data_IF_565987416269
#
_entry.id   IF_565987416269
#
_cell.length_a   1.000
_cell.length_b   1.000
_cell.length_c   1.000
_cell.angle_alpha   90.00
_cell.angle_beta   90.00
_cell.angle_gamma   90.00
#
_symmetry.space_group_name_H-M   'P 1'
#
loop_
_entity.id
_entity.type
_entity.pdbx_description
1 polymer ?
#
# COMPACT_ATOMS: atom_id res chain seq x y z
N UNK A 1 -4.20 20.76 20.20
CA UNK A 1 -4.16 19.29 19.08
C UNK A 1 -5.04 19.30 19.58
N UNK A 2 -6.39 18.79 18.68
CA UNK A 2 -7.50 18.00 18.89
C UNK A 2 -7.38 15.97 17.98
N UNK A 3 -7.82 15.28 18.80
CA UNK A 3 -8.21 13.71 18.29
C UNK A 3 -9.11 13.22 17.72
N UNK A 4 -9.40 12.96 16.83
CA UNK A 4 -10.33 12.63 15.95
C UNK A 4 -10.38 11.10 15.74
N UNK A 5 -11.17 9.62 15.92
CA UNK A 5 -11.26 8.38 15.67
C UNK A 5 -12.22 8.25 14.92
N UNK A 6 -12.01 7.50 13.43
CA UNK A 6 -13.03 6.67 12.41
C UNK A 6 -12.63 5.56 13.21
N UNK A 7 -13.82 5.11 13.27
CA UNK A 7 -13.63 2.87 14.31
C UNK A 7 -14.49 2.48 12.20
N UNK A 8 -14.34 1.60 11.60
CA UNK A 8 -15.21 0.67 10.84
C UNK A 8 -14.34 -0.84 10.97
N UNK A 9 -16.07 -1.84 11.49
CA UNK A 9 -15.29 -2.92 12.10
C UNK A 9 -14.34 -3.69 12.62
N UNK A 10 -14.24 -2.20 14.01
CA UNK A 10 -13.44 -2.90 15.30
C UNK A 10 -12.00 -2.22 14.87
N UNK A 11 -11.71 -1.71 13.46
CA UNK A 11 -10.31 -0.93 13.03
C UNK A 11 -10.66 0.13 13.52
N UNK A 12 -9.57 0.60 14.50
CA UNK A 12 -9.87 2.50 14.54
C UNK A 12 -8.45 2.98 13.79
N UNK A 13 -9.33 4.10 13.38
CA UNK A 13 -7.97 5.20 12.75
C UNK A 13 -8.41 6.02 13.92
N UNK A 14 -7.05 6.70 14.06
CA UNK A 14 -7.24 7.60 14.62
C UNK A 14 -6.00 9.24 14.07
N UNK A 15 -6.49 10.02 14.11
CA UNK A 15 -6.01 11.08 13.79
C UNK A 15 -5.85 12.36 14.99
N UNK A 16 -4.67 13.10 14.46
CA UNK A 16 -4.03 13.60 15.03
C UNK A 16 -4.53 15.46 14.61
N UNK A 17 -5.32 16.40 14.60
CA UNK A 17 -5.71 17.30 13.83
C UNK A 17 -4.91 18.89 14.46
N UNK A 18 -3.86 18.86 13.80
CA UNK A 18 -3.17 20.24 13.90
C UNK A 18 -3.77 21.27 13.67
N UNK A 19 -4.51 22.13 14.03
CA UNK A 19 -5.27 23.76 13.89
C UNK A 19 -4.26 24.70 14.27
N UNK A 20 -3.63 25.36 13.26
CA UNK A 20 -2.32 25.97 13.34
C UNK A 20 -2.16 27.09 11.97
N UNK A 21 -0.62 28.00 12.02
CA UNK A 21 -0.46 28.52 10.45
C UNK A 21 0.95 27.68 10.33
N UNK A 22 1.26 27.24 8.44
CA UNK A 22 2.07 26.91 8.47
C UNK A 22 3.54 27.96 8.68
N UNK A 23 4.50 27.33 8.85
CA UNK A 23 6.02 27.90 9.30
C UNK A 23 6.66 27.67 8.51
N UNK A 24 8.11 28.09 8.32
CA UNK A 24 9.41 27.08 7.77
C UNK A 24 8.74 26.68 5.97
N UNK A 25 8.05 27.47 5.50
CA UNK A 25 8.14 26.37 3.99
C UNK A 25 9.42 26.22 3.17
N UNK A 26 10.20 25.54 2.80
CA UNK A 26 10.66 24.75 1.60
C UNK A 26 9.84 24.38 0.75
N UNK A 27 10.77 24.10 -0.22
CA UNK A 27 9.77 23.54 -1.84
C UNK A 27 10.96 23.11 -2.56
N UNK A 28 11.75 21.86 -2.53
CA UNK A 28 12.69 21.17 -3.49
C UNK A 28 11.97 20.54 -4.44
N UNK A 29 12.65 20.13 -5.56
CA UNK A 29 12.35 18.64 -6.87
C UNK A 29 13.28 17.73 -6.71
N UNK A 30 13.45 16.51 -6.42
CA UNK A 30 14.46 15.47 -6.82
C UNK A 30 13.59 15.02 -7.99
N UNK A 31 14.37 14.98 -8.83
CA UNK A 31 14.44 13.82 -9.92
C UNK A 31 15.55 12.91 -10.27
N UNK A 32 14.78 12.07 -10.85
CA UNK A 32 15.40 10.59 -10.69
C UNK A 32 15.26 10.01 -12.14
N UNK A 33 16.44 9.57 -12.68
CA UNK A 33 16.86 9.62 -13.92
C UNK A 33 17.78 7.94 -14.52
N UNK A 34 16.68 7.26 -14.22
CA UNK A 34 16.82 6.20 -14.81
C UNK A 34 17.43 5.77 -16.52
N UNK A 35 18.55 5.05 -16.51
CA UNK A 35 18.67 4.70 -18.10
C UNK A 35 19.22 3.40 -17.97
N UNK A 36 18.45 2.70 -18.98
CA UNK A 36 19.07 1.32 -19.91
C UNK A 36 18.82 0.96 -21.04
N UNK A 37 19.88 -0.27 -21.36
CA UNK A 37 20.12 -0.16 -22.81
C UNK A 37 21.66 0.10 -23.54
N UNK A 38 22.04 0.07 -24.66
CA UNK A 38 23.26 0.28 -25.02
C UNK A 38 24.37 -0.83 -24.92
N UNK A 39 23.77 -1.89 -25.43
CA UNK A 39 24.78 -3.02 -25.97
C UNK A 39 24.34 -3.17 -27.21
N UNK A 40 25.26 -3.93 -28.21
CA UNK A 40 24.96 -4.58 -29.64
C UNK A 40 25.87 -6.00 -29.44
N UNK A 41 25.30 -7.07 -30.04
CA UNK A 41 26.21 -8.31 -30.39
C UNK A 41 25.76 -8.39 -31.59
N UNK A 42 27.45 -8.74 -32.38
CA UNK A 42 27.58 -9.23 -33.56
C UNK A 42 27.67 -10.55 -33.35
N UNK A 43 26.75 -11.54 -34.13
CA UNK A 43 27.28 -13.12 -33.91
C UNK A 43 27.14 -13.34 -35.70
N UNK A 44 28.49 -14.11 -35.63
CA UNK A 44 28.55 -15.12 -36.96
C UNK A 44 27.64 -16.51 -36.89
N UNK A 45 27.02 -17.12 -38.12
CA UNK A 45 26.75 -18.20 -37.81
C UNK A 45 27.88 -19.29 -38.60
N UNK A 46 28.81 -20.16 -37.78
CA UNK A 46 29.79 -20.55 -38.50
C UNK A 46 29.38 -21.78 -39.40
N UNK A 47 27.99 -22.26 -39.47
CA UNK A 47 27.39 -23.23 -40.55
C UNK A 47 27.25 -22.80 -41.52
N UNK A 48 26.23 -21.17 -41.58
CA UNK A 48 25.97 -20.67 -42.81
C UNK A 48 26.63 -18.99 -43.42
N UNK A 49 27.84 -18.53 -42.70
CA UNK A 49 28.44 -17.75 -43.17
C UNK A 49 27.52 -16.30 -43.07
N UNK A 50 26.63 -16.51 -42.29
CA UNK A 50 26.04 -15.24 -42.68
C UNK A 50 26.29 -14.35 -41.06
N UNK A 51 26.41 -13.30 -41.45
CA UNK A 51 26.52 -11.98 -40.07
C UNK A 51 25.35 -11.34 -39.86
N UNK A 52 24.91 -11.89 -38.67
CA UNK A 52 24.02 -10.98 -37.84
C UNK A 52 23.86 -10.01 -36.82
N UNK A 53 22.88 -9.38 -36.61
CA UNK A 53 23.56 -7.74 -35.24
C UNK A 53 22.08 -7.86 -35.27
N UNK A 54 22.07 -7.61 -33.43
CA UNK A 54 20.89 -6.90 -32.74
C UNK A 54 21.25 -5.86 -32.03
N UNK A 55 21.36 -4.45 -32.14
CA UNK A 55 21.39 -3.37 -31.35
C UNK A 55 20.11 -3.45 -29.79
N UNK A 56 20.37 -2.94 -28.81
CA UNK A 56 19.54 -2.55 -27.44
C UNK A 56 19.42 -1.21 -27.75
N UNK A 57 18.28 -0.96 -27.94
CA UNK A 57 18.47 0.67 -27.78
C UNK A 57 18.18 1.46 -26.54
N UNK A 58 18.71 2.41 -26.36
CA UNK A 58 19.42 3.04 -25.20
C UNK A 58 18.00 3.53 -24.78
N UNK A 59 17.27 3.40 -23.68
CA UNK A 59 16.00 4.00 -22.79
C UNK A 59 16.47 5.08 -21.96
N UNK A 60 15.99 6.37 -21.44
CA UNK A 60 15.77 6.64 -20.36
C UNK A 60 14.28 7.41 -19.89
N UNK A 61 14.20 6.78 -18.71
CA UNK A 61 12.84 7.55 -17.85
C UNK A 61 13.19 8.53 -16.89
N UNK A 62 12.72 9.51 -17.19
CA UNK A 62 13.13 10.75 -15.85
C UNK A 62 11.54 11.00 -14.68
N UNK A 63 12.11 10.80 -14.15
CA UNK A 63 10.96 10.86 -13.08
C UNK A 63 11.16 12.04 -11.87
N UNK A 64 10.04 13.35 -11.65
CA UNK A 64 10.42 14.32 -10.64
C UNK A 64 9.59 14.04 -9.68
N UNK A 65 9.72 14.42 -8.72
CA UNK A 65 9.18 14.21 -7.57
C UNK A 65 9.70 16.32 -6.69
N UNK A 66 8.39 16.32 -6.34
CA UNK A 66 8.32 17.88 -5.82
C UNK A 66 8.42 17.28 -4.23
N UNK A 67 8.76 17.88 -2.91
CA UNK A 67 8.95 17.77 -1.66
C UNK A 67 9.15 19.06 -1.21
N UNK A 68 7.53 19.22 -0.20
CA UNK A 68 7.64 20.39 0.57
C UNK A 68 7.33 20.10 1.87
N UNK A 69 8.47 21.23 2.53
CA UNK A 69 8.68 20.71 4.14
C UNK A 69 7.99 21.98 4.67
N UNK A 70 7.08 21.54 5.73
CA UNK A 70 7.14 22.55 6.90
C UNK A 70 6.30 22.54 8.06
N UNK A 71 6.47 23.00 9.17
CA UNK A 71 5.75 23.44 10.38
C UNK A 71 4.11 23.75 10.20
N UNK A 72 3.71 22.74 11.36
CA UNK A 72 1.93 23.68 11.81
C UNK A 72 2.39 23.93 13.24
N UNK A 73 2.63 25.07 13.53
CA UNK A 73 2.17 26.05 14.74
C UNK A 73 1.20 26.18 15.53
N UNK A 74 0.79 25.61 16.38
CA UNK A 74 -0.90 26.21 17.07
C UNK A 74 -0.75 26.98 17.68
N UNK A 75 -1.84 27.43 18.42
CA UNK A 75 -1.95 29.03 19.21
C UNK A 75 -1.07 28.27 20.52
N UNK A 76 -1.11 27.49 20.88
CA UNK A 76 -0.43 26.93 22.23
C UNK A 76 0.95 26.46 22.02
N UNK A 77 1.47 27.16 20.80
CA UNK A 77 2.88 26.65 20.44
C UNK A 77 3.35 25.02 20.40
N UNK A 78 2.46 24.44 20.15
CA UNK A 78 3.03 22.82 19.69
C UNK A 78 3.36 23.34 18.44
N UNK A 79 4.27 22.46 18.16
CA UNK A 79 4.60 22.49 16.24
C UNK A 79 5.22 20.88 16.01
N UNK A 80 4.54 20.78 14.71
CA UNK A 80 4.56 19.49 13.80
C UNK A 80 5.41 19.68 12.36
N UNK A 81 6.24 19.32 12.76
CA UNK A 81 6.91 19.16 11.28
C UNK A 81 6.51 18.34 10.30
N UNK A 82 6.29 18.40 9.07
CA UNK A 82 5.51 17.86 8.15
C UNK A 82 6.61 18.09 6.77
N UNK A 83 6.68 16.44 6.38
CA UNK A 83 6.98 16.27 4.46
C UNK A 83 6.49 16.00 3.91
N UNK A 84 6.61 16.74 2.98
CA UNK A 84 5.02 16.34 2.19
C UNK A 84 5.66 15.72 0.58
N UNK A 85 4.72 14.76 -0.30
CA UNK A 85 5.67 14.48 -1.41
C UNK A 85 4.79 15.09 -2.66
N UNK A 86 5.09 15.70 -4.00
CA UNK A 86 3.46 15.99 -4.51
C UNK A 86 2.31 16.57 -4.16
N UNK A 87 2.39 17.66 -3.39
CA UNK A 87 1.60 18.18 -3.07
C UNK A 87 1.34 19.69 -3.58
N UNK A 88 0.43 19.07 -3.98
CA UNK A 88 -0.30 20.01 -5.28
C UNK A 88 -1.21 21.37 -4.39
N UNK A 89 -1.66 21.42 -3.71
CA UNK A 89 -1.75 22.74 -2.68
C UNK A 89 -0.43 23.55 -2.74
N UNK A 90 -1.11 25.08 -3.18
CA UNK A 90 0.14 26.18 -2.91
C UNK A 90 -0.15 26.25 -1.54
N UNK A 91 0.90 26.29 -0.30
CA UNK A 91 0.56 26.72 1.01
C UNK A 91 1.83 28.27 0.81
N UNK A 92 1.51 28.77 1.41
CA UNK A 92 2.20 30.10 1.82
C UNK A 92 2.22 30.06 3.96
N UNK A 93 3.91 30.48 3.69
CA UNK A 93 3.89 30.81 5.89
C UNK A 93 2.78 32.07 6.27
N UNK A 94 2.49 31.42 7.52
CA UNK A 94 1.33 32.05 8.21
C UNK A 94 -0.52 31.95 8.00
N UNK A 95 -0.34 30.86 6.76
CA UNK A 95 -1.76 30.55 6.23
C UNK A 95 -2.22 29.63 8.04
N UNK A 96 -3.34 30.08 7.60
CA UNK A 96 -4.33 28.79 8.65
C UNK A 96 -4.27 27.91 8.15
N UNK A 97 -4.40 26.66 8.45
CA UNK A 97 -4.42 25.48 7.80
C UNK A 97 -4.75 24.29 9.30
N UNK A 98 -5.34 23.10 8.66
CA UNK A 98 -5.85 22.15 9.66
C UNK A 98 -5.38 21.37 8.99
N UNK A 99 -4.57 20.15 9.95
CA UNK A 99 -3.75 19.31 8.99
C UNK A 99 -3.90 18.09 10.04
N UNK A 100 -4.41 16.62 8.99
CA UNK A 100 -4.99 15.95 9.49
C UNK A 100 -4.02 14.60 9.80
N UNK A 101 -3.26 13.96 10.67
CA UNK A 101 -2.06 12.96 10.70
C UNK A 101 -2.56 12.04 11.22
N UNK A 102 -2.11 10.80 10.71
CA UNK A 102 -2.32 9.74 10.92
C UNK A 102 -1.45 9.11 12.07
N UNK A 103 -1.91 8.62 13.19
CA UNK A 103 -1.50 8.27 14.90
C UNK A 103 0.06 7.31 14.19
N UNK A 104 -0.65 6.27 13.72
CA UNK A 104 0.57 4.92 13.36
C UNK A 104 1.51 5.08 12.36
N UNK A 105 0.99 5.84 11.24
CA UNK A 105 2.07 6.13 9.91
C UNK A 105 2.57 7.63 9.96
N UNK A 106 2.10 8.34 10.78
CA UNK A 106 2.38 9.79 11.01
C UNK A 106 2.23 10.26 9.51
N UNK A 107 0.99 9.84 8.70
CA UNK A 107 1.12 10.12 7.38
C UNK A 107 -0.26 11.18 7.16
N UNK A 108 -0.13 12.20 7.04
CA UNK A 108 -0.96 13.44 6.56
C UNK A 108 -1.88 13.22 5.67
N UNK A 109 -3.09 12.47 6.07
CA UNK A 109 -4.15 12.49 4.98
C UNK A 109 -4.73 13.50 4.32
N UNK A 110 -4.99 14.60 4.73
CA UNK A 110 -5.50 15.86 4.22
C UNK A 110 -5.07 17.35 5.09
N UNK A 111 -5.03 18.21 3.96
CA UNK A 111 -4.68 19.45 4.71
C UNK A 111 -6.27 20.53 4.42
N UNK A 112 -6.47 21.17 4.73
CA UNK A 112 -7.41 21.77 5.09
C UNK A 112 -7.23 23.57 5.14
N UNK A 113 -7.48 24.10 4.41
CA UNK A 113 -7.33 26.04 4.24
C UNK A 113 -8.25 26.21 5.23
N UNK A 114 -8.17 27.22 6.28
CA UNK A 114 -8.93 27.59 7.00
C UNK A 114 -10.02 28.93 6.07
N UNK A 115 -9.29 29.38 5.65
CA UNK A 115 -9.55 31.05 5.45
C UNK A 115 -10.47 30.46 3.80
N UNK A 116 -10.62 29.63 2.99
CA UNK A 116 -10.83 29.70 1.92
C UNK A 116 -11.99 27.81 2.31
N UNK A 117 -12.15 26.91 2.95
CA UNK A 117 -12.48 25.59 3.03
C UNK A 117 -11.73 24.83 1.96
N UNK A 118 -10.39 25.41 1.33
CA UNK A 118 -10.01 24.42 -0.07
C UNK A 118 -9.45 23.68 0.77
N UNK A 119 -9.49 21.94 0.56
CA UNK A 119 -9.37 20.99 0.82
C UNK A 119 -8.03 20.19 -0.27
N UNK A 120 -7.19 20.18 0.60
CA UNK A 120 -6.36 18.98 -0.49
C UNK A 120 -6.09 17.68 0.34
N UNK A 121 -6.46 16.30 -0.37
CA UNK A 121 -6.12 15.22 -0.14
C UNK A 121 -4.58 14.55 -0.09
N UNK A 122 -3.77 14.49 0.66
CA UNK A 122 -2.59 13.89 0.54
C UNK A 122 -2.02 12.87 0.45
N UNK A 123 -2.69 12.09 1.28
CA UNK A 123 -2.46 10.85 1.22
C UNK A 123 -3.99 9.92 1.02
N UNK A 124 -4.52 9.10 0.41
CA UNK A 124 -5.42 8.57 0.15
C UNK A 124 -5.26 7.23 1.29
N UNK A 125 -6.78 7.10 2.01
CA UNK A 125 -7.13 6.03 2.90
C UNK A 125 -6.33 4.53 2.44
N UNK A 126 -5.94 4.76 1.39
CA UNK A 126 -5.58 3.43 0.65
C UNK A 126 -3.81 3.17 1.12
N UNK A 127 -3.42 4.88 0.36
CA UNK A 127 -1.70 4.45 1.09
C UNK A 127 -1.61 4.26 1.95
N UNK A 128 -2.17 5.00 3.06
CA UNK A 128 -2.11 4.91 4.46
C UNK A 128 -2.36 3.60 5.56
N UNK A 129 -3.41 3.19 4.95
CA UNK A 129 -3.79 1.57 5.17
C UNK A 129 -2.37 0.45 4.12
N UNK A 130 -1.91 0.77 3.49
CA UNK A 130 -1.00 -0.15 3.12
C UNK A 130 0.35 0.27 3.53
N UNK A 131 0.69 1.17 4.15
CA UNK A 131 2.00 1.87 4.96
C UNK A 131 2.34 1.17 6.47
N UNK A 132 1.32 0.23 6.86
CA UNK A 132 1.56 -1.12 8.09
C UNK A 132 0.18 -2.42 7.66
N UNK A 133 1.24 -3.30 8.23
CA UNK A 133 0.07 -4.26 8.11
C UNK A 133 -0.52 -4.03 9.46
N UNK A 134 -0.59 -3.09 10.32
CA UNK A 134 -1.28 -3.17 11.85
C UNK A 134 -2.59 -3.17 11.74
N UNK A 135 -3.52 -2.44 10.50
CA UNK A 135 -4.68 -2.75 10.17
C UNK A 135 -4.88 -3.43 10.10
N UNK A 136 -4.88 -4.15 8.49
CA UNK A 136 -5.09 -5.00 7.94
C UNK A 136 -4.81 -6.31 9.73
N UNK A 137 -4.08 -6.36 9.96
CA UNK A 137 -4.35 -7.45 11.13
C UNK A 137 -5.06 -7.59 11.87
N UNK A 138 -5.44 -6.22 12.60
CA UNK A 138 -6.64 -6.30 13.24
C UNK A 138 -7.74 -6.68 12.51
N UNK A 139 -7.79 -6.12 11.77
CA UNK A 139 -9.18 -6.51 10.57
C UNK A 139 -9.29 -8.26 10.47
N UNK A 140 -8.16 -8.61 10.32
CA UNK A 140 -8.44 -10.40 10.41
C UNK A 140 -8.75 -10.69 11.43
N UNK A 141 -7.85 -10.38 12.35
CA UNK A 141 -8.59 -11.03 14.15
C UNK A 141 -9.70 -10.68 14.17
N UNK A 142 -10.41 -10.30 13.93
CA UNK A 142 -11.83 -10.08 14.75
C UNK A 142 -12.81 -10.16 13.47
N UNK A 143 -11.95 -10.99 12.21
CA UNK A 143 -12.76 -11.46 11.11
C UNK A 143 -13.38 -12.90 11.72
N UNK A 144 -14.15 -13.38 10.78
CA UNK A 144 -14.38 -14.44 11.06
C UNK A 144 -14.12 -15.54 9.64
N UNK A 145 -13.53 -15.00 8.40
CA UNK A 145 -13.56 -15.03 7.37
C UNK A 145 -12.18 -15.75 7.28
N UNK A 146 -11.16 -15.24 7.49
CA UNK A 146 -9.97 -15.98 7.93
C UNK A 146 -9.44 -17.23 9.01
N UNK A 147 -10.24 -17.19 10.17
CA UNK A 147 -10.33 -18.35 10.67
C UNK A 147 -11.14 -19.49 9.55
N UNK A 148 -11.95 -19.46 8.88
CA UNK A 148 -12.90 -20.69 8.14
C UNK A 148 -12.03 -21.11 7.21
N UNK A 149 -10.88 -20.12 6.61
CA UNK A 149 -9.77 -20.12 5.45
C UNK A 149 -8.82 -20.88 5.90
N UNK A 150 -8.32 -20.63 7.41
CA UNK A 150 -7.63 -21.61 7.65
C UNK A 150 -7.63 -22.86 8.00
N UNK A 151 -8.99 -22.99 8.78
CA UNK A 151 -9.97 -24.79 8.80
C UNK A 151 -9.87 -25.22 7.35
N UNK A 152 -10.17 -24.44 6.86
CA UNK A 152 -10.20 -25.25 5.11
C UNK A 152 -8.89 -25.48 4.50
N UNK A 153 -7.62 -24.40 4.91
CA UNK A 153 -6.28 -24.77 4.68
C UNK A 153 -6.10 -26.04 5.42
N UNK A 154 -5.94 -26.20 6.67
CA UNK A 154 -5.99 -27.54 7.36
C UNK A 154 -6.53 -28.60 6.91
N UNK A 155 -7.61 -28.50 6.56
CA UNK A 155 -8.48 -29.75 6.46
C UNK A 155 -7.61 -30.40 4.87
N UNK A 156 -7.85 -29.40 4.07
CA UNK A 156 -7.26 -29.55 2.99
C UNK A 156 -5.88 -30.35 2.90
N UNK A 157 -4.61 -30.30 3.35
CA UNK A 157 -3.55 -30.69 4.14
C UNK A 157 -3.90 -31.96 4.72
N UNK A 158 -5.14 -32.29 5.56
CA UNK A 158 -5.28 -33.87 6.01
C UNK A 158 -5.32 -34.31 5.23
N UNK A 159 -6.36 -34.17 4.18
CA UNK A 159 -7.40 -35.12 3.30
C UNK A 159 -5.73 -35.40 2.35
N UNK A 160 -4.84 -34.72 2.32
CA UNK A 160 -3.62 -34.87 1.09
C UNK A 160 -3.11 -35.54 2.00
N UNK A 161 -2.60 -35.57 3.21
CA UNK A 161 -1.74 -36.58 3.93
C UNK A 161 -2.09 -37.71 3.95
N UNK A 162 -3.48 -37.96 4.31
CA UNK A 162 -4.46 -39.13 4.40
C UNK A 162 -4.28 -39.86 2.88
N UNK A 163 -4.68 -39.21 1.90
CA UNK A 163 -4.30 -39.40 0.61
C UNK A 163 -2.64 -40.11 0.02
N UNK A 164 -1.97 -39.59 0.05
CA UNK A 164 -0.42 -39.66 0.42
C UNK A 164 -0.28 -41.01 1.17
N UNK A 165 -0.40 -40.94 2.18
CA UNK A 165 -0.38 -42.30 3.19
C UNK A 165 -0.78 -43.56 2.40
N UNK A 166 -2.18 -43.13 1.99
CA UNK A 166 -3.14 -44.55 1.04
C UNK A 166 -1.88 -45.00 -0.31
N UNK A 167 -1.35 -43.91 -1.07
CA UNK A 167 -1.06 -44.42 -1.88
C UNK A 167 0.35 -45.08 -1.92
N UNK A 168 1.06 -44.74 -0.88
CA UNK A 168 2.19 -45.44 -0.26
C UNK A 168 2.18 -46.84 0.19
N UNK A 169 0.77 -46.96 0.50
CA UNK A 169 0.02 -48.37 1.17
C UNK A 169 -0.09 -49.22 -0.24
N UNK A 170 -0.88 -48.29 -1.23
CA UNK A 170 -1.41 -49.17 -2.49
C UNK A 170 -0.04 -49.34 -3.32
N UNK A 171 0.83 -49.00 -3.14
CA UNK A 171 2.67 -49.19 -4.20
C UNK A 171 2.26 -48.78 -5.28
N UNK A 172 1.42 -47.35 -5.53
CA UNK A 172 0.93 -46.64 -6.57
C UNK A 172 2.07 -45.45 -6.73
N UNK A 173 2.46 -45.18 -8.14
CA UNK A 173 4.00 -44.67 -8.58
C UNK A 173 3.85 -43.04 -8.06
N UNK A 174 4.82 -42.40 -7.34
CA UNK A 174 5.00 -41.35 -6.65
C UNK A 174 4.93 -39.82 -7.61
N UNK A 175 5.27 -40.06 -8.98
CA UNK A 175 5.05 -38.98 -9.47
C UNK A 175 3.67 -38.62 -9.86
N UNK A 176 2.81 -39.30 -9.66
CA UNK A 176 1.32 -38.83 -9.61
C UNK A 176 1.26 -37.93 -8.42
N UNK A 177 1.66 -38.37 -7.32
CA UNK A 177 1.53 -37.89 -6.07
C UNK A 177 2.15 -36.13 -5.44
N UNK A 178 3.69 -35.90 -6.23
CA UNK A 178 3.48 -34.69 -6.22
C UNK A 178 2.81 -34.04 -7.14
N UNK A 179 2.71 -34.07 -8.81
CA UNK A 179 1.86 -33.70 -9.73
C UNK A 179 0.38 -32.95 -8.65
N UNK A 180 -0.22 -34.25 -7.99
CA UNK A 180 -1.51 -33.58 -7.29
C UNK A 180 -1.21 -32.84 -6.13
N UNK A 181 -0.06 -32.89 -5.49
CA UNK A 181 0.34 -31.61 -4.36
C UNK A 181 0.00 -30.55 -5.16
N UNK A 182 0.71 -30.19 -5.73
CA UNK A 182 1.10 -28.93 -6.78
C UNK A 182 -0.61 -28.16 -6.88
N UNK A 183 -1.62 -29.26 -7.34
CA UNK A 183 -3.09 -29.09 -7.64
C UNK A 183 -3.87 -28.54 -6.07
N UNK A 184 -2.73 -29.22 -5.39
CA UNK A 184 -4.04 -29.27 -3.96
C UNK A 184 -3.60 -28.15 -3.27
N UNK A 185 -2.46 -27.83 -3.28
CA UNK A 185 -1.85 -26.21 -2.69
C UNK A 185 -1.69 -24.65 -3.40
N UNK A 186 -1.48 -24.53 -4.54
CA UNK A 186 -2.19 -23.79 -5.30
C UNK A 186 -3.30 -23.13 -5.10
N UNK A 187 -4.31 -23.92 -5.01
CA UNK A 187 -5.84 -23.22 -4.46
C UNK A 187 -6.21 -22.90 -3.47
N UNK A 188 -5.53 -22.93 -2.25
CA UNK A 188 -5.61 -22.49 -0.77
C UNK A 188 -4.80 -20.78 -1.45
N UNK A 189 -3.89 -20.85 -1.56
CA UNK A 189 -2.99 -20.07 -1.78
C UNK A 189 -3.36 -18.85 -2.61
N UNK A 190 -3.74 -19.13 -3.88
CA UNK A 190 -4.52 -18.26 -4.82
C UNK A 190 -5.73 -17.57 -3.90
N UNK A 191 -6.59 -18.51 -3.24
CA UNK A 191 -8.01 -18.55 -2.46
C UNK A 191 -7.46 -17.27 -1.52
N UNK A 192 -6.44 -17.40 -0.44
CA UNK A 192 -5.54 -16.64 0.39
C UNK A 192 -5.36 -15.21 -0.57
N UNK A 193 -4.70 -14.97 -1.34
CA UNK A 193 -4.50 -13.63 -2.23
C UNK A 193 -5.79 -13.25 -2.60
N UNK A 194 -6.92 -13.77 -3.09
CA UNK A 194 -8.20 -13.27 -3.81
C UNK A 194 -8.96 -12.91 -2.47
N UNK A 195 -8.74 -13.61 -1.49
CA UNK A 195 -9.74 -12.87 -0.12
C UNK A 195 -8.60 -12.17 0.66
N UNK A 196 -7.65 -11.82 0.62
CA UNK A 196 -6.79 -10.86 1.18
C UNK A 196 -7.18 -9.19 0.00
N UNK A 197 -7.59 -9.59 -0.83
CA UNK A 197 -7.49 -8.19 -2.11
C UNK A 197 -8.87 -7.96 -1.40
N UNK A 198 -9.79 -9.03 -1.55
CA UNK A 198 -11.45 -8.33 -1.19
C UNK A 198 -11.17 -7.87 0.25
N UNK A 199 -10.47 -8.24 1.43
CA UNK A 199 -10.85 -7.93 2.37
C UNK A 199 -10.22 -6.56 2.49
N UNK A 200 -9.13 -6.14 1.89
CA UNK A 200 -8.74 -4.72 2.25
C UNK A 200 -9.43 -3.62 1.10
N UNK A 201 -10.09 -3.76 0.16
CA UNK A 201 -10.72 -3.41 -0.37
C UNK A 201 -12.30 -3.18 0.43
N UNK A 202 -12.70 -3.96 0.86
CA UNK A 202 -13.71 -3.45 1.84
C UNK A 202 -13.16 -2.82 2.84
N UNK A 203 -12.37 -3.10 3.73
CA UNK A 203 -11.80 -2.26 4.69
C UNK A 203 -11.17 -0.97 4.16
N UNK A 204 -10.68 -0.56 3.49
CA UNK A 204 -10.46 0.40 2.69
C UNK A 204 -11.91 1.35 2.19
N UNK A 205 -12.30 0.88 1.59
CA UNK A 205 -13.96 1.35 1.35
C UNK A 205 -14.93 2.23 2.43
N UNK A 206 -14.95 1.19 3.04
CA UNK A 206 -15.54 1.39 4.70
C UNK A 206 -15.28 2.75 5.67
N UNK A 207 -13.81 2.61 5.63
CA UNK A 207 -13.03 3.65 6.65
C UNK A 207 -13.22 4.54 5.75
N UNK A 208 -13.18 4.79 3.91
CA UNK A 208 -13.01 6.22 3.10
C UNK A 208 -14.84 6.47 3.65
N UNK A 209 -15.83 5.91 3.42
CA UNK A 209 -16.84 6.42 3.82
C UNK A 209 -16.91 6.95 5.26
N UNK A 210 -16.21 5.89 6.12
CA UNK A 210 -16.56 6.97 7.79
C UNK A 210 -16.12 8.20 7.94
N UNK A 211 -14.46 8.17 7.48
CA UNK A 211 -14.03 9.33 7.31
C UNK A 211 -14.56 10.46 6.63
N UNK A 212 -15.25 10.44 5.36
CA UNK A 212 -16.17 10.72 4.72
C UNK A 212 -17.74 11.58 5.55
N UNK A 213 -18.08 10.63 5.97
CA UNK A 213 -19.51 11.16 7.34
C UNK A 213 -18.30 11.98 8.49
N UNK A 214 -17.91 11.46 9.08
CA UNK A 214 -17.39 12.73 10.14
C UNK A 214 -16.87 13.80 9.63
N UNK A 215 -16.13 13.79 8.51
CA UNK A 215 -15.73 15.11 7.85
C UNK A 215 -16.47 16.26 7.39
N UNK A 216 -18.09 15.53 6.79
CA UNK A 216 -18.99 16.60 6.21
C UNK A 216 -20.18 17.03 8.13
N UNK A 217 -19.66 16.51 8.79
CA UNK A 217 -20.14 16.82 10.53
C UNK A 217 -19.31 18.14 10.99
N UNK A 218 -18.19 18.75 10.32
CA UNK A 218 -17.29 19.67 11.21
C UNK A 218 -17.79 20.64 9.81
#
# INVERSE_FOLDING_TARGET
>A
MKTESVTYMNVELVFHVYEGKVQGLNKFVQTDTHVSGGGGTIRTGFLSGKVSGTTNPISSSTTHTYITEFAVVEEDGAEASLTLTNLQLVLRNDLPISVWVEEKTKSVHKIINANSGAAATVNSIEKILKRTDYYFKRFIQNNTVPKYIWWSTLLVITLYIAWVFWDVFSHRPGLLTILIALVFLLPPYFLYKIVKKALNRQLTKGLKEQVAKQMNQI
#
